data_IF_391179620551
#
_entry.id   IF_391179620551
#
_cell.length_a   1.000
_cell.length_b   1.000
_cell.length_c   1.000
_cell.angle_alpha   90.00
_cell.angle_beta   90.00
_cell.angle_gamma   90.00
#
_symmetry.space_group_name_H-M   'P 1'
#
loop_
_entity.id
_entity.type
_entity.pdbx_description
1 polymer ?
#
# COMPACT_ATOMS: atom_id res chain seq x y z
N UNK A 1 10.98 -22.52 -24.31
CA UNK A 1 10.03 -21.81 -23.48
C UNK A 1 10.81 -22.02 -21.82
N UNK A 2 11.11 -20.73 -21.15
CA UNK A 2 11.78 -20.76 -20.23
C UNK A 2 10.53 -20.85 -18.92
N UNK A 3 10.42 -21.55 -18.64
CA UNK A 3 9.84 -21.86 -17.02
C UNK A 3 10.04 -21.03 -16.40
N UNK A 4 9.42 -19.28 -15.87
CA UNK A 4 10.16 -18.53 -15.03
C UNK A 4 9.43 -19.10 -13.82
N UNK A 5 9.98 -19.69 -12.54
CA UNK A 5 10.00 -20.04 -11.46
C UNK A 5 8.86 -19.12 -10.58
N UNK A 6 7.74 -20.17 -10.70
CA UNK A 6 6.41 -19.60 -10.08
C UNK A 6 6.97 -19.06 -8.23
N UNK A 7 6.37 -17.78 -8.74
CA UNK A 7 6.57 -17.74 -6.73
C UNK A 7 4.53 -18.12 -5.98
N UNK A 8 4.38 -19.09 -5.42
CA UNK A 8 3.42 -19.86 -4.84
C UNK A 8 2.44 -18.24 -3.94
N UNK A 9 1.84 -18.04 -4.42
CA UNK A 9 1.06 -16.81 -3.95
C UNK A 9 1.22 -17.11 -2.17
N UNK A 10 0.90 -18.12 -1.53
CA UNK A 10 1.46 -18.32 0.17
C UNK A 10 2.54 -17.66 0.02
N UNK A 11 3.53 -17.75 -0.48
CA UNK A 11 5.08 -17.51 -0.13
C UNK A 11 4.85 -15.68 -0.90
N UNK A 12 3.95 -15.34 -1.78
CA UNK A 12 4.33 -13.95 -1.97
C UNK A 12 3.28 -13.08 -0.73
N UNK A 13 2.25 -13.98 -0.18
CA UNK A 13 1.25 -13.94 1.05
C UNK A 13 2.37 -13.39 2.17
N UNK A 14 3.52 -13.95 2.25
CA UNK A 14 4.27 -14.18 3.71
C UNK A 14 5.19 -13.20 3.19
N UNK A 15 5.47 -12.47 2.11
CA UNK A 15 6.68 -11.82 1.86
C UNK A 15 6.08 -10.91 1.83
N UNK A 16 4.77 -10.04 0.81
CA UNK A 16 3.84 -9.34 1.53
C UNK A 16 3.65 -8.40 2.82
N UNK A 17 3.57 -10.10 3.55
CA UNK A 17 3.13 -9.49 5.36
C UNK A 17 4.37 -8.78 5.95
N UNK A 18 5.35 -9.83 5.47
CA UNK A 18 6.89 -8.80 6.34
C UNK A 18 7.14 -7.52 5.33
N UNK A 19 7.28 -7.45 4.36
CA UNK A 19 7.32 -6.15 3.97
C UNK A 19 6.46 -4.87 4.71
N UNK A 20 5.26 -5.36 4.81
CA UNK A 20 4.25 -4.85 5.65
C UNK A 20 4.82 -4.27 7.24
N UNK A 21 5.18 -5.24 8.00
CA UNK A 21 5.47 -5.61 8.80
C UNK A 21 7.03 -4.77 8.75
N UNK A 22 7.70 -4.65 8.55
CA UNK A 22 9.03 -3.69 8.45
C UNK A 22 8.87 -2.30 7.58
N UNK A 23 7.64 -2.07 6.92
CA UNK A 23 7.41 -0.78 6.64
C UNK A 23 6.56 -0.09 7.71
N UNK A 24 5.84 -0.80 8.59
CA UNK A 24 5.25 -0.01 9.62
C UNK A 24 5.96 0.13 10.47
N UNK A 25 6.99 -0.59 11.30
CA UNK A 25 8.16 -0.42 11.97
C UNK A 25 9.30 1.02 11.59
N UNK A 26 9.61 0.87 10.27
CA UNK A 26 10.07 2.43 9.70
C UNK A 26 9.14 3.01 9.85
N UNK A 27 8.24 3.19 9.56
CA UNK A 27 7.24 4.18 9.43
C UNK A 27 7.05 4.82 11.44
N UNK A 28 6.89 3.83 11.87
CA UNK A 28 7.01 4.31 13.55
C UNK A 28 8.12 4.91 13.79
N UNK A 29 9.42 4.17 13.50
CA UNK A 29 10.19 4.81 13.83
C UNK A 29 10.76 6.34 13.04
N UNK A 30 10.55 6.03 11.65
CA UNK A 30 10.48 7.77 11.21
C UNK A 30 9.66 8.87 11.72
N UNK A 31 8.31 8.78 12.46
CA UNK A 31 7.26 9.26 13.12
C UNK A 31 7.81 9.70 14.33
N UNK A 32 8.47 9.02 14.96
CA UNK A 32 8.95 9.37 16.43
C UNK A 32 10.29 9.99 16.10
N UNK A 33 10.56 9.96 14.86
CA UNK A 33 11.92 11.35 14.64
C UNK A 33 11.82 11.84 14.34
N UNK A 34 10.80 12.61 13.52
CA UNK A 34 10.28 13.60 12.79
C UNK A 34 9.27 14.85 13.59
N UNK A 35 9.98 16.15 13.91
CA UNK A 35 9.12 16.87 14.62
C UNK A 35 7.86 17.51 13.34
N UNK A 36 7.79 17.50 12.55
CA UNK A 36 6.90 18.06 11.60
C UNK A 36 5.90 17.26 10.77
N UNK A 37 5.83 15.55 11.14
CA UNK A 37 5.09 14.76 10.93
C UNK A 37 3.72 14.88 11.66
N UNK A 38 2.78 15.35 10.85
CA UNK A 38 1.30 15.78 11.44
C UNK A 38 0.13 14.68 12.29
N UNK A 39 1.04 13.67 12.44
CA UNK A 39 0.51 12.45 13.29
C UNK A 39 1.22 12.57 14.42
N UNK A 40 2.46 13.15 14.64
CA UNK A 40 2.77 13.06 15.77
C UNK A 40 3.71 14.19 16.41
N UNK A 41 3.09 15.31 15.90
CA UNK A 41 3.62 16.62 16.11
C UNK A 41 3.91 16.90 17.58
N UNK A 42 3.99 16.08 18.96
CA UNK A 42 4.49 16.12 20.38
C UNK A 42 4.94 15.06 20.93
N UNK A 43 5.59 14.37 20.44
CA UNK A 43 6.32 13.98 21.93
C UNK A 43 7.60 12.72 22.25
N UNK A 44 8.81 13.15 21.23
CA UNK A 44 10.06 12.27 21.29
C UNK A 44 11.07 13.07 20.69
N UNK A 45 10.88 14.91 20.76
CA UNK A 45 12.83 15.39 20.64
C UNK A 45 13.48 15.80 21.41
N UNK A 46 13.28 15.00 22.73
CA UNK A 46 14.40 14.94 23.97
C UNK A 46 15.12 14.04 24.19
N UNK A 47 15.31 12.95 23.12
CA UNK A 47 15.86 12.05 23.22
C UNK A 47 17.39 12.39 22.23
N UNK A 48 17.80 13.39 21.75
CA UNK A 48 19.20 14.22 21.37
C UNK A 48 19.72 12.92 20.02
N UNK A 49 18.69 12.38 19.31
CA UNK A 49 19.39 11.57 17.92
C UNK A 49 17.79 12.11 17.13
N UNK A 50 18.76 13.81 17.00
CA UNK A 50 17.92 14.43 15.52
C UNK A 50 19.31 13.95 14.70
N UNK A 51 18.85 12.65 13.71
CA UNK A 51 19.76 12.47 12.59
C UNK A 51 18.56 12.37 11.94
N UNK A 52 17.94 13.57 11.46
CA UNK A 52 16.96 14.12 9.81
C UNK A 52 16.72 13.22 8.71
N UNK A 53 18.71 12.73 8.70
CA UNK A 53 19.54 11.99 7.37
C UNK A 53 19.11 10.06 7.90
N UNK A 54 18.26 9.78 9.16
CA UNK A 54 18.19 8.83 8.83
C UNK A 54 16.56 8.31 8.82
N UNK A 55 16.03 9.73 8.97
CA UNK A 55 14.40 9.08 8.62
C UNK A 55 14.48 9.59 7.11
N UNK A 56 15.33 10.11 6.56
CA UNK A 56 15.53 10.49 5.10
C UNK A 56 15.70 9.22 4.28
N UNK A 57 16.19 8.48 4.73
CA UNK A 57 16.79 7.13 4.23
C UNK A 57 15.82 5.92 4.59
N UNK A 58 15.04 5.88 6.29
CA UNK A 58 14.76 4.72 6.19
C UNK A 58 13.35 5.08 5.48
N UNK A 59 12.69 5.58 5.32
CA UNK A 59 11.54 6.37 4.52
C UNK A 59 11.46 5.85 2.85
N UNK A 60 12.33 6.13 2.47
CA UNK A 60 12.37 5.59 0.65
C UNK A 60 12.74 4.28 0.97
N UNK A 61 13.35 3.96 1.89
CA UNK A 61 13.45 2.66 1.73
C UNK A 61 12.70 1.36 2.34
N UNK A 62 11.54 2.11 3.28
CA UNK A 62 10.28 1.19 3.52
C UNK A 62 9.60 1.35 2.20
N UNK A 63 9.64 2.55 1.91
CA UNK A 63 8.39 2.84 0.82
C UNK A 63 8.82 1.58 -0.70
N UNK A 64 10.17 1.53 -0.94
CA UNK A 64 10.61 0.63 -1.81
C UNK A 64 10.52 -0.89 -1.46
N UNK A 65 10.66 -1.12 -0.12
CA UNK A 65 10.35 -2.48 0.04
C UNK A 65 8.60 -2.69 0.05
N UNK A 66 8.23 -2.03 0.82
CA UNK A 66 6.35 -2.22 0.24
C UNK A 66 6.00 -2.53 -1.22
N UNK A 67 6.35 -1.17 -2.05
CA UNK A 67 6.49 -1.06 -3.25
C UNK A 67 6.65 -2.47 -4.31
N UNK A 68 7.99 -2.66 -3.88
CA UNK A 68 8.55 -4.36 -4.35
C UNK A 68 7.71 -5.63 -3.92
N UNK A 69 7.14 -5.08 -3.05
CA UNK A 69 6.41 -6.72 -2.25
C UNK A 69 4.72 -6.43 -2.76
N UNK A 70 4.40 -5.56 -2.68
CA UNK A 70 2.67 -5.36 -3.50
C UNK A 70 3.03 -5.77 -4.69
N UNK A 71 4.55 -5.18 -5.80
CA UNK A 71 4.26 -5.61 -7.20
C UNK A 71 4.35 -6.89 -7.59
N UNK A 72 5.63 -7.87 -6.21
CA UNK A 72 5.46 -9.44 -6.33
C UNK A 72 4.16 -9.90 -6.06
N UNK A 73 3.39 -9.46 -4.80
CA UNK A 73 2.08 -10.15 -4.79
C UNK A 73 1.22 -10.02 -5.91
N UNK A 74 0.84 -8.55 -6.52
CA UNK A 74 0.09 -8.49 -7.52
C UNK A 74 0.07 -9.54 -8.57
N UNK A 75 1.56 -9.61 -9.06
CA UNK A 75 2.15 -10.74 -10.13
C UNK A 75 1.45 -12.23 -9.73
N UNK A 76 2.01 -12.31 -8.76
CA UNK A 76 1.86 -13.69 -8.31
C UNK A 76 0.39 -14.58 -8.12
N UNK A 77 -0.33 -13.58 -7.71
CA UNK A 77 -1.71 -13.62 -7.16
C UNK A 77 -2.49 -13.96 -8.76
N UNK A 78 -2.03 -12.39 -9.04
CA UNK A 78 -3.13 -12.40 -10.53
C UNK A 78 -2.91 -13.06 -11.65
N UNK A 79 -1.43 -14.20 -11.48
CA UNK A 79 -1.62 -15.24 -12.44
C UNK A 79 -2.36 -16.67 -12.42
N UNK A 80 -2.55 -16.65 -11.18
CA UNK A 80 -3.59 -17.78 -10.78
C UNK A 80 -5.23 -17.48 -10.31
N UNK A 81 -5.59 -16.51 -10.41
CA UNK A 81 -6.66 -15.87 -10.21
C UNK A 81 -7.28 -16.40 -11.56
N UNK A 82 -8.36 -17.12 -11.44
CA UNK A 82 -9.47 -17.45 -12.22
C UNK A 82 -10.58 -16.54 -13.21
N UNK A 83 -10.52 -15.21 -12.07
CA UNK A 83 -11.64 -14.61 -12.42
C UNK A 83 -10.47 -13.41 -13.08
N UNK A 84 -11.18 -12.91 -14.42
CA UNK A 84 -10.13 -11.97 -14.96
C UNK A 84 -10.41 -10.37 -14.13
N UNK A 85 -11.54 -10.10 -13.72
CA UNK A 85 -11.85 -9.29 -12.96
C UNK A 85 -11.34 -8.42 -11.91
N UNK A 86 -11.07 -9.95 -10.95
CA UNK A 86 -9.71 -10.22 -9.71
C UNK A 86 -8.70 -9.94 -10.30
N UNK A 87 -8.03 -10.70 -11.23
CA UNK A 87 -7.15 -10.64 -11.99
C UNK A 87 -6.05 -9.18 -12.48
N UNK A 88 -7.31 -8.14 -12.70
CA UNK A 88 -6.88 -7.06 -13.17
C UNK A 88 -7.24 -6.10 -11.71
N UNK A 89 -7.79 -6.32 -10.79
CA UNK A 89 -7.12 -5.82 -9.65
C UNK A 89 -6.02 -6.26 -8.73
N UNK A 90 -5.80 -6.98 -8.55
CA UNK A 90 -3.92 -7.40 -8.75
C UNK A 90 -3.22 -7.18 -9.40
N UNK A 91 -3.12 -6.67 -10.92
CA UNK A 91 -2.55 -6.21 -11.89
C UNK A 91 -2.22 -4.57 -11.07
N UNK A 92 -3.51 -4.19 -11.00
CA UNK A 92 -3.39 -2.59 -10.42
C UNK A 92 -2.39 -2.17 -9.12
N UNK A 93 -2.02 -3.49 -8.29
CA UNK A 93 -1.26 -3.77 -7.29
C UNK A 93 0.33 -3.33 -7.77
N UNK A 94 0.28 -3.40 -9.04
CA UNK A 94 1.74 -3.17 -9.44
C UNK A 94 2.01 -1.82 -9.67
N UNK A 95 0.71 -1.06 -9.81
CA UNK A 95 0.98 0.21 -10.01
C UNK A 95 0.78 0.98 -9.08
N UNK A 96 -0.27 0.64 -7.81
CA UNK A 96 0.37 0.72 -6.45
C UNK A 96 1.77 0.94 -6.19
N UNK A 97 2.40 -0.30 -6.11
CA UNK A 97 4.04 -0.70 -6.13
C UNK A 97 4.70 0.83 -6.77
N UNK A 98 4.31 1.01 -7.99
CA UNK A 98 4.88 1.58 -8.99
C UNK A 98 5.01 3.27 -8.26
N UNK A 99 3.49 3.47 -8.24
CA UNK A 99 3.72 4.69 -7.26
C UNK A 99 4.25 4.74 -5.78
N UNK A 100 4.08 3.77 -5.00
CA UNK A 100 4.71 3.96 -3.64
C UNK A 100 6.20 3.94 -3.55
N UNK A 101 7.01 3.12 -4.48
CA UNK A 101 8.42 3.25 -5.17
C UNK A 101 8.98 5.12 -5.96
N UNK A 102 7.74 5.46 -6.32
CA UNK A 102 7.93 7.05 -6.82
C UNK A 102 7.97 7.82 -5.65
N UNK A 103 6.85 7.81 -4.62
CA UNK A 103 6.91 8.29 -3.49
C UNK A 103 8.06 8.50 -2.86
N UNK A 104 8.71 7.22 -2.38
CA UNK A 104 10.10 6.79 -1.91
C UNK A 104 11.45 7.65 -2.66
N UNK A 105 11.75 7.48 -3.92
CA UNK A 105 12.52 8.42 -4.95
C UNK A 105 12.23 9.95 -4.87
N UNK A 106 10.82 10.42 -4.68
CA UNK A 106 10.66 11.51 -5.09
C UNK A 106 11.12 12.33 -3.55
N UNK A 107 10.96 11.51 -2.55
CA UNK A 107 11.30 12.68 -1.66
C UNK A 107 12.53 13.26 -1.32
N UNK A 108 13.58 12.55 -2.24
CA UNK A 108 14.97 12.83 -2.37
C UNK A 108 15.39 13.53 -3.33
N UNK A 109 15.11 15.32 -2.75
CA UNK A 109 15.09 16.38 -3.22
C UNK A 109 14.61 17.01 -4.70
N UNK A 110 13.43 16.43 -4.96
CA UNK A 110 13.08 16.45 -6.46
C UNK A 110 11.65 16.68 -6.60
N UNK A 111 11.33 18.03 -5.74
CA UNK A 111 10.02 18.99 -6.02
C UNK A 111 9.21 18.31 -5.43
N UNK A 112 8.08 18.86 -4.66
CA UNK A 112 6.68 19.14 -4.27
C UNK A 112 5.81 18.31 -5.11
N UNK A 113 5.68 18.83 -6.18
CA UNK A 113 4.52 18.90 -7.51
C UNK A 113 4.60 17.06 -7.84
N UNK A 114 5.49 16.97 -8.30
CA UNK A 114 5.93 15.42 -8.19
C UNK A 114 5.64 14.37 -7.22
N UNK A 115 6.19 14.59 -5.97
CA UNK A 115 5.63 14.18 -4.90
C UNK A 115 3.97 13.77 -4.88
N UNK A 116 3.57 14.99 -4.47
CA UNK A 116 1.60 14.73 -4.68
C UNK A 116 1.42 14.22 -5.78
N UNK A 117 1.59 14.05 -6.97
CA UNK A 117 1.35 13.29 -8.25
C UNK A 117 1.77 12.00 -8.09
N UNK A 118 2.41 11.62 -7.41
CA UNK A 118 2.69 10.01 -7.28
C UNK A 118 1.86 9.38 -5.27
N UNK A 119 1.17 10.27 -4.99
CA UNK A 119 0.12 10.27 -4.21
C UNK A 119 -1.15 10.35 -4.56
N UNK A 120 -1.63 11.13 -5.49
CA UNK A 120 -2.73 11.21 -5.83
C UNK A 120 -2.58 9.52 -6.55
N UNK A 121 -1.71 9.04 -7.72
CA UNK A 121 -1.58 8.21 -8.57
C UNK A 121 -2.18 7.09 -7.68
N UNK A 122 -1.39 7.08 -6.11
CA UNK A 122 -1.55 5.72 -5.34
C UNK A 122 -2.84 5.97 -4.77
N UNK A 123 -3.31 7.21 -4.62
CA UNK A 123 -5.03 6.84 -3.94
C UNK A 123 -6.14 6.17 -5.58
N UNK A 124 -5.70 6.65 -6.24
CA UNK A 124 -6.36 6.14 -7.55
C UNK A 124 -5.73 4.71 -7.91
N UNK A 125 -4.96 4.76 -7.82
CA UNK A 125 -4.63 2.95 -7.94
C UNK A 125 -4.86 2.05 -6.39
N UNK A 126 -5.48 2.37 -5.59
CA UNK A 126 -6.17 2.06 -4.39
C UNK A 126 -7.08 1.55 -4.78
N UNK A 127 -8.22 2.73 -5.01
CA UNK A 127 -9.67 2.10 -5.35
C UNK A 127 -9.48 1.42 -6.33
N UNK A 128 -8.48 1.68 -7.89
CA UNK A 128 -8.54 0.58 -8.54
C UNK A 128 -8.35 -0.96 -8.34
N UNK A 129 -7.48 -0.79 -7.47
CA UNK A 129 -7.20 -2.56 -7.09
C UNK A 129 -9.08 -3.03 -6.07
N UNK A 130 -9.53 -2.26 -5.75
CA UNK A 130 -10.55 -2.19 -4.76
C UNK A 130 -11.78 -3.05 -5.71
N UNK A 131 -12.15 -2.05 -6.50
CA UNK A 131 -13.07 -1.52 -7.46
C UNK A 131 -13.58 -2.98 -8.35
N UNK A 132 -13.00 -3.59 -8.92
CA UNK A 132 -13.01 -5.00 -9.64
C UNK A 132 -13.51 -6.54 -8.73
N UNK A 133 -12.94 -6.69 -7.46
CA UNK A 133 -13.25 -7.24 -6.50
C UNK A 133 -14.51 -6.55 -5.70
N UNK A 134 -14.47 -5.69 -5.24
CA UNK A 134 -16.35 -5.19 -4.67
C UNK A 134 -16.92 -5.50 -5.88
N UNK A 135 -16.76 -5.28 -7.15
CA UNK A 135 -17.98 -5.59 -8.44
C UNK A 135 -18.52 -7.15 -7.99
N UNK A 136 -17.70 -8.35 -8.16
CA UNK A 136 -17.52 -9.38 -8.16
C UNK A 136 -18.22 -9.68 -6.61
N UNK A 137 -17.71 -9.54 -5.46
CA UNK A 137 -18.23 -9.75 -3.86
C UNK A 137 -19.84 -9.06 -4.12
N UNK A 138 -20.03 -7.79 -4.31
CA UNK A 138 -21.59 -7.91 -4.39
C UNK A 138 -22.35 -8.60 -5.20
N UNK A 139 -22.04 -8.89 -6.30
CA UNK A 139 -22.62 -10.13 -7.03
C UNK A 139 -23.36 -11.47 -6.20
N UNK A 140 -22.58 -11.60 -5.05
CA UNK A 140 -22.43 -12.43 -3.79
C UNK A 140 -22.84 -12.04 -2.58
N UNK A 141 -23.42 -10.84 -2.87
CA UNK A 141 -24.46 -10.34 -1.65
C UNK A 141 -23.50 -9.78 -0.38
N UNK A 142 -22.04 -9.60 -0.66
CA UNK A 142 -21.17 -9.54 0.54
C UNK A 142 -20.75 -8.01 0.26
N UNK A 143 -21.89 -6.69 1.18
CA UNK A 143 -21.95 -5.41 0.87
C UNK A 143 -20.85 -5.07 1.82
N UNK A 144 -19.79 -5.69 2.51
CA UNK A 144 -19.00 -5.26 3.69
C UNK A 144 -17.42 -4.84 3.12
N UNK A 145 -17.37 -5.31 1.42
CA UNK A 145 -16.12 -5.05 0.97
C UNK A 145 -16.43 -3.35 0.14
N UNK A 146 -17.83 -3.35 -0.36
CA UNK A 146 -18.43 -2.42 -1.14
C UNK A 146 -18.18 -0.73 -0.65
N UNK A 147 -18.64 -1.30 1.09
CA UNK A 147 -18.77 -0.34 1.93
C UNK A 147 -17.36 0.01 2.35
N UNK A 148 -16.58 -0.71 2.63
CA UNK A 148 -14.51 -0.64 2.48
C UNK A 148 -13.95 0.64 1.39
N UNK A 149 -14.74 -0.18 0.39
CA UNK A 149 -14.38 0.74 -1.14
C UNK A 149 -15.02 2.57 -0.94
N UNK A 150 -15.89 2.34 -0.92
CA UNK A 150 -16.70 3.46 -0.75
C UNK A 150 -16.34 4.70 0.63
N UNK A 151 -15.56 3.70 1.90
CA UNK A 151 -14.75 4.72 2.87
C UNK A 151 -13.39 5.05 2.18
N UNK A 152 -12.85 4.45 1.23
CA UNK A 152 -11.63 4.13 0.99
C UNK A 152 -11.78 5.54 -0.32
N UNK A 153 -12.20 5.63 -1.05
CA UNK A 153 -12.76 6.78 -2.15
C UNK A 153 -13.21 7.89 -1.51
N UNK A 154 -13.90 7.87 -0.61
CA UNK A 154 -14.64 8.90 0.53
C UNK A 154 -13.44 9.90 0.98
N UNK A 155 -12.77 8.83 1.56
CA UNK A 155 -12.01 9.67 2.69
C UNK A 155 -10.55 9.81 1.80
N UNK A 156 -10.45 9.51 0.51
CA UNK A 156 -9.17 9.98 0.40
C UNK A 156 -9.48 11.07 -0.96
N UNK A 157 -10.92 11.36 -1.27
CA UNK A 157 -11.50 12.83 -1.66
C UNK A 157 -11.45 13.44 -0.40
N UNK A 158 -11.55 13.01 0.49
CA UNK A 158 -12.22 14.27 1.61
C UNK A 158 -10.51 14.63 2.29
N UNK A 159 -9.50 13.99 2.26
CA UNK A 159 -8.16 14.60 2.50
C UNK A 159 -7.51 15.43 1.49
N UNK A 160 -8.19 14.76 -0.32
CA UNK A 160 -7.67 15.80 -1.18
C UNK A 160 -8.37 17.06 -1.26
N UNK A 161 -9.06 17.19 -0.09
CA UNK A 161 -9.94 19.04 -0.22
C UNK A 161 -9.72 19.09 1.27
N UNK A 162 -9.54 18.75 2.37
CA UNK A 162 -9.32 18.96 3.51
C UNK A 162 -7.62 19.30 3.52
N UNK A 163 -6.69 18.30 4.03
CA UNK A 163 -5.28 18.09 4.25
C UNK A 163 -5.48 16.73 3.77
N UNK A 164 -3.66 17.00 2.44
CA UNK A 164 -3.25 16.51 1.98
C UNK A 164 -2.34 15.63 2.40
N UNK A 165 -2.02 16.04 3.86
CA UNK A 165 -0.63 15.14 4.45
C UNK A 165 -1.37 14.02 5.05
N UNK A 166 -2.71 13.58 5.58
CA UNK A 166 -3.06 12.69 5.78
C UNK A 166 -3.65 11.92 4.48
N UNK A 167 -3.68 11.97 3.25
CA UNK A 167 -3.56 11.31 2.19
C UNK A 167 -2.98 10.00 2.11
N UNK A 168 -1.86 10.34 2.56
CA UNK A 168 -0.86 9.37 2.03
C UNK A 168 -0.75 8.53 3.34
N UNK A 169 -1.00 8.47 4.49
CA UNK A 169 -1.17 7.43 5.33
C UNK A 169 -2.48 6.94 5.51
N UNK A 170 -3.53 7.78 5.74
CA UNK A 170 -4.79 7.16 5.58
C UNK A 170 -5.07 6.12 3.72
N UNK A 171 -4.67 5.98 2.60
CA UNK A 171 -4.51 5.27 1.40
C UNK A 171 -3.67 4.26 1.57
N UNK A 172 -2.07 4.42 2.46
CA UNK A 172 -1.66 2.79 3.13
C UNK A 172 -2.24 2.56 3.98
N UNK A 173 -2.52 3.07 5.11
CA UNK A 173 -3.31 2.27 5.81
C UNK A 173 -4.77 1.21 5.72
N UNK A 174 -5.40 1.82 4.45
CA UNK A 174 -6.70 1.32 4.01
C UNK A 174 -5.82 -0.26 3.39
N UNK A 175 -5.07 -0.03 1.98
CA UNK A 175 -4.56 -0.81 1.31
C UNK A 175 -4.08 -1.93 2.17
N UNK A 176 -3.58 -1.60 3.49
CA UNK A 176 -2.59 -2.73 4.34
C UNK A 176 -3.82 -3.80 5.45
N UNK A 177 -5.43 -2.81 5.20
CA UNK A 177 -5.94 -3.37 5.98
C UNK A 177 -6.86 -4.57 5.28
N UNK A 178 -6.79 -3.95 3.72
CA UNK A 178 -7.48 -4.94 2.39
C UNK A 178 -6.11 -6.22 2.19
N UNK A 179 -4.97 -5.70 2.63
CA UNK A 179 -4.34 -7.15 2.15
C UNK A 179 -4.40 -8.24 3.25
N UNK A 180 -4.40 -7.55 5.06
CA UNK A 180 -4.39 -8.44 5.45
C UNK A 180 -5.64 -9.37 5.15
N UNK A 181 -6.63 -8.93 5.22
CA UNK A 181 -8.13 -9.61 4.55
C UNK A 181 -7.88 -10.47 3.80
N UNK A 182 -7.08 -10.27 2.38
CA UNK A 182 -7.16 -10.86 1.28
C UNK A 182 -5.86 -11.80 1.49
N UNK A 183 -5.21 -11.74 2.36
CA UNK A 183 -3.94 -12.55 2.96
C UNK A 183 -4.19 -13.62 3.39
N UNK A 184 -5.36 -13.15 4.57
CA UNK A 184 -5.82 -14.66 5.68
C UNK A 184 -6.93 -15.50 4.68
N UNK A 185 -7.73 -14.48 3.77
CA UNK A 185 -8.40 -15.89 2.90
C UNK A 185 -7.55 -16.79 2.04
N UNK A 186 -6.10 -16.12 1.59
CA UNK A 186 -5.54 -16.99 0.41
C UNK A 186 -4.91 -17.91 1.39
N UNK A 187 -4.39 -17.81 2.84
CA UNK A 187 -3.42 -18.54 3.43
C UNK A 187 -4.45 -19.89 4.28
N UNK A 188 -6.04 -19.49 4.09
CA UNK A 188 -7.36 -20.37 5.15
C UNK A 188 -7.42 -20.83 3.92
N UNK A 189 -7.57 -20.97 2.87
CA UNK A 189 -8.45 -21.67 1.40
C UNK A 189 -7.44 -22.69 0.74
N UNK A 190 -5.66 -21.94 0.66
CA UNK A 190 -5.01 -21.88 -0.39
C UNK A 190 -5.04 -21.81 -1.57
N UNK A 191 -6.53 -21.29 -1.54
CA UNK A 191 -6.68 -20.68 -3.29
C UNK A 191 -6.56 -19.19 -3.30
N UNK A 192 -6.54 -18.94 -4.94
CA UNK A 192 -6.56 -16.91 -4.66
C UNK A 192 -8.20 -17.71 -5.76
N UNK A 193 -9.01 -16.72 -4.87
CA UNK A 193 -10.52 -17.01 -5.04
C UNK A 193 -10.72 -16.47 -6.75
#
# INVERSE_FOLDING_TARGET
MMTVPYLDPRRASYLVLSAMVVTVVCWIIAGLMDEDWALFEKTLCHLGISDILFVRILYPISCAVIGFGMMLFGYSVAKVCDRRLQAAGYYACILFGISMLGIGFVNMDLSFNLHMTFVYAMGVTAVMVLLPITVDDLKHGKWALFAFVLFVAAGFIFFTIVNTDYQQPFTIACMFIWLIIKTAGIIRTGSAY
#
